data_IF_670488259051
#
_entry.id   IF_670488259051
#
_cell.length_a   1.000
_cell.length_b   1.000
_cell.length_c   1.000
_cell.angle_alpha   90.00
_cell.angle_beta   90.00
_cell.angle_gamma   90.00
#
_symmetry.space_group_name_H-M   'P 1'
#
loop_
_entity.id
_entity.type
_entity.pdbx_description
1 polymer ?
#
# COMPACT_ATOMS: atom_id res chain seq x y z
N UNK A 1 -26.07 18.78 -11.68
CA UNK A 1 -25.58 17.18 -11.70
C UNK A 1 -24.54 17.45 -12.06
N UNK A 2 -23.45 17.17 -10.94
CA UNK A 2 -21.80 17.55 -11.06
C UNK A 2 -21.12 15.97 -11.22
N UNK A 3 -21.14 15.78 -12.28
CA UNK A 3 -20.04 14.63 -12.48
C UNK A 3 -18.59 14.73 -12.44
N UNK A 4 -18.88 13.54 -10.71
CA UNK A 4 -17.34 13.55 -10.24
C UNK A 4 -16.76 12.52 -11.56
N UNK A 5 -16.35 12.58 -12.62
CA UNK A 5 -16.06 11.69 -13.59
C UNK A 5 -14.67 10.97 -13.25
N UNK A 6 -14.51 9.97 -12.28
CA UNK A 6 -13.47 9.03 -12.46
C UNK A 6 -11.80 9.78 -12.54
N UNK A 7 -11.26 10.50 -11.73
CA UNK A 7 -9.63 10.57 -12.12
C UNK A 7 -9.25 9.29 -11.30
N UNK A 8 -9.05 7.92 -12.08
CA UNK A 8 -8.80 6.77 -11.55
C UNK A 8 -7.03 7.32 -11.72
N UNK A 9 -6.67 7.58 -10.09
CA UNK A 9 -5.47 7.83 -10.01
C UNK A 9 -4.09 6.82 -10.61
N UNK A 10 -4.20 6.90 -11.84
CA UNK A 10 -3.29 5.86 -12.62
C UNK A 10 -2.41 6.42 -12.77
N UNK A 11 -0.70 5.73 -12.23
CA UNK A 11 0.40 6.16 -12.26
C UNK A 11 1.62 5.34 -12.67
N UNK A 12 2.57 5.54 -13.67
CA UNK A 12 3.31 5.22 -13.89
C UNK A 12 4.21 4.32 -13.19
N UNK A 13 4.25 3.44 -13.29
CA UNK A 13 5.82 2.55 -12.25
C UNK A 13 6.41 2.08 -13.74
N UNK A 14 7.80 2.46 -13.27
CA UNK A 14 8.27 1.65 -14.58
C UNK A 14 7.83 1.96 -16.04
N UNK A 15 7.34 0.56 -16.87
CA UNK A 15 6.59 0.98 -18.25
C UNK A 15 5.04 0.66 -17.67
N UNK A 16 4.87 0.94 -17.02
CA UNK A 16 3.12 -0.27 -16.66
C UNK A 16 2.40 1.04 -15.89
N UNK A 17 0.83 1.40 -16.25
CA UNK A 17 0.25 2.00 -15.93
C UNK A 17 -0.50 0.92 -14.62
N UNK A 18 -0.45 1.60 -13.53
CA UNK A 18 -1.21 0.66 -11.89
C UNK A 18 -1.99 1.85 -11.60
N UNK A 19 -3.57 1.38 -11.87
CA UNK A 19 -4.42 1.58 -10.99
C UNK A 19 -4.14 1.52 -9.50
N UNK A 20 -4.56 2.20 -8.65
CA UNK A 20 -4.33 2.04 -6.89
C UNK A 20 -5.83 1.30 -6.83
N UNK A 21 -7.08 1.69 -7.07
CA UNK A 21 -7.96 0.82 -7.21
C UNK A 21 -7.84 -0.76 -7.46
N UNK A 22 -7.22 -1.10 -8.51
CA UNK A 22 -7.08 -2.48 -8.63
C UNK A 22 -6.27 -3.06 -7.65
N UNK A 23 -5.24 -2.55 -7.31
CA UNK A 23 -4.12 -3.14 -5.91
C UNK A 23 -4.71 -3.09 -4.59
N UNK A 24 -5.67 -2.37 -4.69
CA UNK A 24 -6.86 -1.86 -3.44
C UNK A 24 -7.90 -3.64 -3.49
N UNK A 25 -8.34 -3.43 -4.58
CA UNK A 25 -9.63 -4.57 -4.29
C UNK A 25 -9.09 -5.88 -4.41
N UNK A 26 -7.43 -6.16 -4.70
CA UNK A 26 -7.30 -7.79 -4.25
C UNK A 26 -6.79 -7.25 -2.95
N UNK A 27 -6.12 -6.83 -2.21
CA UNK A 27 -5.50 -6.65 -0.96
C UNK A 27 -6.79 -6.82 0.38
N UNK A 28 -8.15 -6.13 -0.34
CA UNK A 28 -8.96 -5.88 0.18
C UNK A 28 -9.72 -7.36 0.55
N UNK A 29 -9.33 -7.98 -0.27
CA UNK A 29 -9.81 -9.72 -0.33
C UNK A 29 -9.02 -10.65 0.76
N UNK A 30 -8.19 -9.98 1.64
CA UNK A 30 -7.42 -10.72 2.30
C UNK A 30 -7.83 -10.54 4.10
N UNK A 31 -8.24 -12.05 4.27
CA UNK A 31 -8.90 -12.02 5.82
C UNK A 31 -9.06 -10.96 6.85
N UNK A 32 -7.78 -10.39 6.84
CA UNK A 32 -7.53 -9.60 8.19
C UNK A 32 -7.48 -8.21 8.21
N UNK A 33 -8.00 -7.65 6.61
CA UNK A 33 -7.77 -6.15 6.06
C UNK A 33 -9.50 -5.27 6.22
N UNK A 34 -9.67 -4.51 6.61
CA UNK A 34 -11.00 -4.00 6.78
C UNK A 34 -10.49 -3.12 5.93
N UNK A 35 -9.83 -2.20 5.64
CA UNK A 35 -10.00 -1.52 4.63
C UNK A 35 -8.54 -1.26 4.48
N UNK A 36 -7.89 -1.22 3.12
CA UNK A 36 -7.28 -0.45 2.29
C UNK A 36 -7.43 0.96 0.99
N UNK A 37 -5.98 1.53 1.14
CA UNK A 37 -5.30 2.32 0.47
C UNK A 37 -3.96 2.48 0.09
N UNK A 38 -4.09 2.86 -1.41
CA UNK A 38 -2.83 2.90 -2.18
C UNK A 38 -2.54 4.27 -2.54
N UNK A 39 -1.15 4.53 -2.51
CA UNK A 39 -0.61 5.46 -3.25
C UNK A 39 0.49 5.16 -4.15
N UNK A 40 1.07 6.06 -5.29
CA UNK A 40 2.55 6.12 -5.23
C UNK A 40 3.19 6.38 -4.60
N UNK A 41 4.36 5.86 -4.09
CA UNK A 41 5.35 6.75 -3.29
C UNK A 41 6.58 6.28 -4.29
N UNK A 42 7.93 7.07 -3.83
CA UNK A 42 8.98 6.97 -4.52
C UNK A 42 10.22 5.81 -3.75
N UNK A 43 10.40 4.84 -4.26
CA UNK A 43 11.47 3.80 -3.48
C UNK A 43 13.38 4.66 -3.42
N UNK A 44 13.71 4.01 -2.77
CA UNK A 44 15.72 3.75 -2.63
C UNK A 44 15.93 4.31 -4.22
N UNK A 45 15.27 3.60 -5.05
CA UNK A 45 16.03 3.56 -6.30
C UNK A 45 15.36 5.34 -7.42
N UNK A 46 14.73 5.75 -6.82
CA UNK A 46 13.56 6.89 -7.33
C UNK A 46 12.32 6.16 -8.51
N UNK A 47 12.14 5.13 -7.71
CA UNK A 47 11.14 4.43 -8.97
C UNK A 47 9.77 5.13 -8.48
N UNK A 48 8.64 4.99 -8.76
CA UNK A 48 7.21 5.26 -8.20
C UNK A 48 6.77 3.84 -8.39
N UNK A 49 6.62 3.42 -7.15
CA UNK A 49 6.12 2.19 -6.72
C UNK A 49 4.87 2.05 -5.58
N UNK A 50 3.83 1.54 -5.60
CA UNK A 50 2.98 1.42 -4.98
C UNK A 50 3.45 1.08 -3.42
N UNK A 51 2.90 1.88 -2.72
CA UNK A 51 2.54 2.12 -1.11
C UNK A 51 1.31 1.40 -0.48
N UNK A 52 1.01 0.49 0.55
CA UNK A 52 -0.41 0.26 0.48
C UNK A 52 -0.25 0.51 2.28
N UNK A 53 -1.66 1.44 2.28
CA UNK A 53 -2.09 1.45 4.15
C UNK A 53 -2.69 0.31 4.23
N UNK A 54 -3.08 0.04 5.04
CA UNK A 54 -3.86 -1.49 5.72
C UNK A 54 -4.63 -0.68 7.24
N UNK A 55 -5.91 -0.79 7.41
CA UNK A 55 -6.99 -0.97 8.59
C UNK A 55 -7.31 -2.04 8.93
N UNK A 56 -6.62 -3.09 10.00
CA UNK A 56 -7.14 -4.54 10.07
C UNK A 56 -8.47 -4.34 10.84
N UNK A 57 -9.37 -5.63 10.59
CA UNK A 57 -10.29 -6.01 11.33
C UNK A 57 -9.87 -5.77 12.91
N UNK A 58 -11.08 -5.72 13.84
CA UNK A 58 -10.77 -5.42 15.35
C UNK A 58 -10.40 -7.19 15.85
N UNK A 59 -10.48 -8.01 15.02
CA UNK A 59 -9.48 -9.49 15.99
C UNK A 59 -8.36 -9.51 15.47
N UNK A 60 -7.60 -8.43 14.59
CA UNK A 60 -5.96 -8.43 14.24
C UNK A 60 -5.27 -7.76 14.35
N UNK A 61 -4.43 -7.67 14.69
CA UNK A 61 -3.41 -6.88 15.48
C UNK A 61 -1.75 -6.61 14.39
N UNK A 62 -1.99 -5.51 14.09
CA UNK A 62 -0.45 -4.50 13.43
C UNK A 62 0.88 -5.56 13.77
N UNK A 63 1.41 -6.58 12.93
CA UNK A 63 2.79 -6.74 13.53
C UNK A 63 3.58 -7.47 12.11
N UNK A 64 4.91 -7.64 12.69
CA UNK A 64 6.09 -8.18 11.43
C UNK A 64 5.20 -9.48 10.86
N UNK A 65 4.80 -10.61 11.43
CA UNK A 65 4.16 -11.73 11.05
C UNK A 65 3.04 -11.06 10.28
N UNK A 66 2.04 -10.44 10.88
CA UNK A 66 0.77 -10.38 10.02
C UNK A 66 0.79 -9.04 8.57
N UNK A 67 1.98 -8.51 8.56
CA UNK A 67 2.81 -8.27 7.26
C UNK A 67 3.09 -8.70 6.46
N UNK A 68 4.11 -10.12 6.93
CA UNK A 68 4.32 -11.05 6.15
C UNK A 68 2.85 -12.06 5.62
N UNK A 69 2.01 -12.00 6.25
CA UNK A 69 1.05 -13.03 6.00
C UNK A 69 0.60 -11.83 4.58
N UNK A 70 0.25 -10.60 4.91
CA UNK A 70 -0.04 -9.45 3.62
C UNK A 70 0.92 -9.91 2.75
N UNK A 71 1.80 -9.58 2.78
CA UNK A 71 2.81 -9.77 1.59
C UNK A 71 2.76 -11.20 0.69
N UNK A 72 2.60 -12.15 1.74
CA UNK A 72 2.34 -13.41 1.13
C UNK A 72 1.24 -13.45 -0.06
N UNK A 73 0.38 -13.35 0.78
CA UNK A 73 -1.26 -13.30 -0.27
C UNK A 73 -0.93 -11.97 -1.05
N UNK A 74 -0.07 -10.96 -1.07
CA UNK A 74 -0.16 -10.18 -2.55
C UNK A 74 0.36 -10.40 -3.42
N UNK A 75 1.71 -11.34 -3.36
CA UNK A 75 2.55 -12.12 -4.45
C UNK A 75 1.44 -13.18 -4.97
N UNK A 76 0.48 -13.90 -4.25
CA UNK A 76 -0.70 -15.32 -5.08
C UNK A 76 -1.11 -14.74 -5.88
N UNK A 77 -1.53 -13.31 -5.14
CA UNK A 77 -3.14 -12.77 -5.97
C UNK A 77 -2.79 -11.67 -6.87
N UNK A 78 -1.46 -10.63 -6.61
CA UNK A 78 -1.15 -9.60 -7.84
C UNK A 78 -0.12 -9.96 -8.84
N UNK A 79 -0.09 -9.36 -9.87
CA UNK A 79 1.71 -9.61 -10.56
C UNK A 79 2.67 -8.88 -10.22
N UNK A 80 3.82 -9.35 -10.19
CA UNK A 80 4.91 -8.88 -9.57
C UNK A 80 4.94 -7.15 -9.87
N UNK A 81 4.94 -6.55 -11.34
CA UNK A 81 5.17 -5.10 -11.17
C UNK A 81 4.09 -4.16 -10.92
N UNK A 82 2.78 -4.74 -10.15
CA UNK A 82 1.81 -3.83 -9.60
C UNK A 82 1.57 -4.16 -8.30
N UNK A 83 2.73 -4.99 -7.48
CA UNK A 83 2.62 -5.32 -5.72
C UNK A 83 2.99 -4.12 -5.28
N UNK A 84 2.65 -3.34 -3.82
CA UNK A 84 3.27 -2.76 -3.11
C UNK A 84 4.03 -3.05 -2.89
N UNK A 85 5.32 -2.42 -2.64
CA UNK A 85 6.81 -2.61 -2.01
C UNK A 85 6.62 -2.31 -0.47
N UNK A 86 5.98 -1.18 0.37
CA UNK A 86 5.65 -0.96 1.48
C UNK A 86 4.53 -1.17 1.74
N UNK A 87 4.27 -1.82 3.12
CA UNK A 87 2.51 -1.43 3.54
C UNK A 87 2.83 -0.62 5.12
N UNK A 88 2.21 0.11 5.08
CA UNK A 88 2.00 0.63 6.63
C UNK A 88 0.50 0.21 7.47
N UNK A 89 0.95 -0.38 8.73
CA UNK A 89 -0.50 -0.22 9.20
C UNK A 89 -1.12 1.17 10.37
N UNK A 90 -2.47 1.37 9.51
CA UNK A 90 -2.97 2.85 10.70
C UNK A 90 -4.45 2.02 11.30
N UNK A 91 -4.68 2.74 12.32
CA UNK A 91 -5.47 2.57 13.32
C UNK A 91 -7.08 2.54 12.40
N UNK A 92 -6.90 3.86 11.86
CA UNK A 92 -8.08 4.41 11.18
C UNK A 92 -7.26 5.42 9.63
N UNK A 93 -8.24 4.79 8.52
CA UNK A 93 -8.03 6.29 7.68
C UNK A 93 -8.90 7.81 8.35
N UNK A 94 -7.67 8.73 7.61
CA UNK A 94 -8.18 10.10 7.54
C UNK A 94 -10.07 10.06 7.34
N UNK A 95 -10.80 10.05 7.98
CA UNK A 95 -12.09 10.00 7.44
C UNK A 95 -12.75 11.47 6.88
N UNK A 96 -12.91 11.51 5.38
CA UNK A 96 -13.79 12.51 5.08
C UNK A 96 -15.36 12.76 5.74
N UNK A 97 -15.92 13.50 5.71
CA UNK A 97 -17.30 13.71 5.67
C UNK A 97 -18.19 12.74 5.07
N UNK A 98 -17.30 12.22 3.80
CA UNK A 98 -18.30 11.95 2.61
C UNK A 98 -17.83 10.31 2.76
N UNK A 99 -17.07 9.41 3.48
CA UNK A 99 -16.62 8.34 3.73
C UNK A 99 -15.19 7.67 3.14
N UNK A 100 -15.08 8.95 1.90
CA UNK A 100 -14.02 7.88 1.15
C UNK A 100 -12.53 8.46 1.24
N UNK A 101 -11.49 6.91 1.37
CA UNK A 101 -10.34 7.60 2.25
C UNK A 101 -9.78 9.17 0.91
N UNK A 102 -9.25 9.44 1.52
CA UNK A 102 -8.67 10.88 0.74
C UNK A 102 -7.45 9.76 0.46
N UNK A 103 -7.22 9.38 -1.00
CA UNK A 103 -5.48 8.98 -1.13
C UNK A 103 -4.57 10.55 -1.48
N UNK A 104 -4.97 11.89 -1.47
CA UNK A 104 -4.01 13.04 -1.18
C UNK A 104 -3.71 13.18 0.52
N UNK A 105 -4.77 12.48 1.16
CA UNK A 105 -4.04 12.86 2.51
C UNK A 105 -3.14 12.33 3.49
N UNK A 106 -3.52 10.28 2.67
CA UNK A 106 -2.31 9.62 2.98
C UNK A 106 -1.16 9.69 2.11
N UNK A 107 -1.11 10.46 0.79
CA UNK A 107 0.10 11.39 0.41
C UNK A 107 0.60 11.86 0.75
N UNK A 108 -0.31 13.07 1.43
CA UNK A 108 0.46 13.91 2.18
C UNK A 108 1.20 14.15 3.79
N UNK A 109 0.60 12.42 4.37
CA UNK A 109 1.25 12.05 5.26
C UNK A 109 2.65 11.17 5.20
N UNK A 110 2.73 10.50 3.80
CA UNK A 110 3.75 9.84 3.73
C UNK A 110 4.74 10.70 3.33
N UNK A 111 4.50 11.94 2.26
CA UNK A 111 5.65 13.44 2.48
C UNK A 111 5.62 13.96 3.27
N UNK A 112 5.24 13.95 4.36
CA UNK A 112 5.65 14.79 5.42
C UNK A 112 6.66 13.41 6.37
N UNK A 113 6.30 12.50 6.59
CA UNK A 113 7.34 11.41 7.22
C UNK A 113 8.53 11.87 6.27
N UNK A 114 8.24 11.42 5.15
CA UNK A 114 9.82 11.58 4.29
C UNK A 114 10.44 12.43 4.06
N UNK A 115 9.81 13.91 4.75
CA UNK A 115 10.59 15.54 5.02
C UNK A 115 11.54 15.25 5.68
N UNK A 116 11.02 14.55 7.20
CA UNK A 116 11.98 14.05 8.11
C UNK A 116 12.77 13.06 8.40
N UNK A 117 12.81 12.47 7.32
CA UNK A 117 13.71 11.10 6.79
C UNK A 117 13.40 10.29 8.10
N UNK A 118 11.80 9.97 8.24
CA UNK A 118 11.25 9.34 9.40
C UNK A 118 10.48 8.21 8.63
N UNK A 119 10.52 7.04 9.24
CA UNK A 119 9.77 5.73 8.57
C UNK A 119 8.12 5.70 9.54
N UNK A 120 7.03 4.99 9.06
CA UNK A 120 6.08 5.14 9.63
C UNK A 120 6.36 3.82 11.02
N UNK A 121 5.58 4.23 11.85
CA UNK A 121 5.91 3.46 13.38
C UNK A 121 5.53 2.05 12.70
N UNK A 122 4.66 1.45 11.82
CA UNK A 122 3.90 0.12 11.71
C UNK A 122 3.82 0.16 10.06
N UNK A 123 5.34 0.93 9.51
CA UNK A 123 5.51 0.53 8.31
C UNK A 123 6.32 -1.06 7.80
N UNK A 124 6.35 -1.66 6.93
CA UNK A 124 7.01 -2.74 6.69
C UNK A 124 7.13 -2.57 5.22
N UNK A 125 8.50 -2.83 4.95
CA UNK A 125 8.93 -3.02 2.96
C UNK A 125 8.85 -4.80 2.95
N UNK A 126 8.96 -4.66 1.53
CA UNK A 126 8.77 -6.31 1.22
C UNK A 126 10.20 -7.22 1.15
N UNK A 127 11.04 -5.85 1.24
CA UNK A 127 12.73 -6.62 1.34
C UNK A 127 13.14 -6.90 2.36
N UNK A 128 12.31 -6.60 3.43
CA UNK A 128 12.73 -6.67 4.74
C UNK A 128 12.43 -8.50 5.01
N UNK A 129 11.53 -8.84 4.47
CA UNK A 129 11.32 -10.35 4.38
C UNK A 129 11.72 -11.08 3.22
N UNK A 130 12.69 -10.96 2.76
CA UNK A 130 13.60 -11.63 1.51
C UNK A 130 13.45 -12.70 1.70
N UNK A 131 14.22 -13.03 3.03
CA UNK A 131 13.94 -14.64 2.96
C UNK A 131 12.80 -15.30 3.34
N UNK A 132 11.91 -14.63 3.79
CA UNK A 132 10.77 -15.61 4.28
C UNK A 132 9.88 -15.41 3.31
N UNK A 133 10.50 -14.98 1.95
CA UNK A 133 9.73 -14.76 0.72
C UNK A 133 10.29 -15.37 0.06
N UNK A 134 11.17 -15.81 0.12
CA UNK A 134 12.02 -16.86 -0.64
C UNK A 134 12.22 -15.86 -2.30
N UNK A 135 12.71 -14.73 -2.03
CA UNK A 135 13.08 -13.71 -3.21
C UNK A 135 14.28 -13.92 -3.80
N UNK A 136 14.05 -14.74 -5.08
CA UNK A 136 15.21 -15.10 -5.97
C UNK A 136 15.56 -13.75 -6.18
N UNK A 137 16.83 -13.44 -5.74
CA UNK A 137 17.72 -12.44 -5.89
C UNK A 137 17.72 -12.80 -7.52
N UNK A 138 17.08 -11.99 -8.49
CA UNK A 138 17.62 -12.20 -9.83
C UNK A 138 18.96 -11.91 -10.37
N UNK A 139 19.76 -12.71 -10.29
CA UNK A 139 21.02 -12.49 -11.09
C UNK A 139 21.60 -11.41 -12.31
#
# INVERSE_FOLDING_TARGET
MHFIGRVDDVFKSLDYRISPFEVESEIIEHPAVLEVGVIPTVDEKDRIVPKAFIVLKPDFHPSRQMALEIFRFIRDHIAPYKRPRSLEFMEEFPKTISAKIMRKDLRAYDESLKKEDKRGQLEFFEIDFARELNLRRRK
#
